data_IF_440171687639
#
_entry.id   IF_440171687639
#
_cell.length_a   1.000
_cell.length_b   1.000
_cell.length_c   1.000
_cell.angle_alpha   90.00
_cell.angle_beta   90.00
_cell.angle_gamma   90.00
#
_symmetry.space_group_name_H-M   'P 1'
#
loop_
_entity.id
_entity.type
_entity.pdbx_description
1 polymer ?
#
# COMPACT_ATOMS: atom_id res chain seq x y z
N UNK A 1 -21.94 -14.62 12.41
CA UNK A 1 -21.96 -12.82 12.43
C UNK A 1 -20.88 -12.50 11.97
N UNK A 2 -20.81 -11.17 11.48
CA UNK A 2 -19.84 -10.30 10.83
C UNK A 2 -19.22 -9.66 11.60
N UNK A 3 -18.45 -9.98 12.19
CA UNK A 3 -17.30 -8.89 13.06
C UNK A 3 -17.40 -7.71 12.46
N UNK A 4 -18.13 -6.37 12.82
CA UNK A 4 -18.05 -5.28 12.36
C UNK A 4 -16.96 -4.70 12.70
N UNK A 5 -15.86 -5.19 11.51
CA UNK A 5 -14.06 -4.54 11.73
C UNK A 5 -14.38 -3.24 12.31
N UNK A 6 -13.52 -3.01 13.06
CA UNK A 6 -13.27 -1.46 13.91
C UNK A 6 -12.45 -1.02 12.33
N UNK A 7 -12.54 0.12 12.40
CA UNK A 7 -11.88 1.45 11.57
C UNK A 7 -10.24 1.20 11.85
N UNK A 8 -10.35 0.94 13.14
CA UNK A 8 -8.46 0.65 13.39
C UNK A 8 -8.02 -0.55 12.98
N UNK A 9 -8.53 -1.24 13.26
CA UNK A 9 -7.77 -2.76 12.58
C UNK A 9 -7.60 -2.62 11.05
N UNK A 10 -8.83 -2.20 10.40
CA UNK A 10 -9.16 -1.98 9.02
C UNK A 10 -7.15 -1.21 8.65
N UNK A 11 -7.20 -0.49 9.73
CA UNK A 11 -6.43 0.51 9.22
C UNK A 11 -4.84 -0.06 9.23
N UNK A 12 -4.99 -0.70 9.71
CA UNK A 12 -3.27 -1.83 10.89
C UNK A 12 -2.96 -2.95 9.25
N UNK A 13 -4.42 -3.50 9.16
CA UNK A 13 -4.69 -4.37 8.34
C UNK A 13 -3.29 -3.82 7.01
N UNK A 14 -4.37 -2.24 6.30
CA UNK A 14 -4.18 -1.85 5.37
C UNK A 14 -2.16 -1.66 5.22
N UNK A 15 -2.00 -0.93 6.27
CA UNK A 15 -0.29 -0.48 6.67
C UNK A 15 0.24 -1.81 6.26
N UNK A 16 -0.24 -2.65 7.05
CA UNK A 16 0.96 -4.10 6.84
C UNK A 16 0.73 -4.90 5.34
N UNK A 17 -0.33 -4.51 4.73
CA UNK A 17 -0.09 -4.95 3.40
C UNK A 17 0.05 -4.04 2.27
N UNK A 18 0.59 -2.47 2.76
CA UNK A 18 0.95 -1.79 1.99
C UNK A 18 3.02 -1.85 2.33
N UNK A 19 3.00 -2.63 3.42
CA UNK A 19 4.58 -2.73 3.22
C UNK A 19 4.94 -3.74 2.72
N UNK A 20 3.97 -5.22 2.64
CA UNK A 20 4.52 -6.29 2.05
C UNK A 20 4.44 -5.90 0.39
N UNK A 21 3.95 -5.08 -0.12
CA UNK A 21 3.78 -4.69 -1.51
C UNK A 21 5.12 -3.42 -1.88
N UNK A 22 5.01 -3.05 -1.21
CA UNK A 22 6.20 -2.42 -1.12
C UNK A 22 7.18 -3.25 -0.80
N UNK A 23 7.81 -4.51 -0.58
CA UNK A 23 8.82 -4.98 -0.34
C UNK A 23 8.87 -5.81 -1.64
N UNK A 24 7.85 -5.95 -2.18
CA UNK A 24 8.28 -7.28 -3.07
C UNK A 24 8.02 -6.25 -4.63
N UNK A 25 7.60 -5.06 -4.63
CA UNK A 25 8.34 -3.90 -5.62
C UNK A 25 9.87 -4.19 -5.50
N UNK A 26 10.20 -3.56 -4.62
CA UNK A 26 12.00 -3.06 -4.45
C UNK A 26 12.40 -4.33 -4.93
N UNK A 27 12.08 -5.34 -4.86
CA UNK A 27 13.25 -7.03 -5.31
C UNK A 27 12.68 -6.99 -6.85
N UNK A 28 12.18 -5.74 -7.63
CA UNK A 28 12.33 -5.44 -9.23
C UNK A 28 12.97 -4.18 -9.22
N UNK A 29 11.84 -2.96 -8.64
CA UNK A 29 12.62 -1.94 -9.03
C UNK A 29 13.52 -1.60 -7.71
N UNK A 30 14.76 -1.45 -8.54
CA UNK A 30 15.76 -0.69 -7.51
C UNK A 30 16.16 0.32 -7.72
N UNK A 31 16.18 0.72 -6.44
CA UNK A 31 16.80 1.97 -6.16
C UNK A 31 15.77 3.66 -6.35
N UNK A 32 15.08 2.83 -7.05
CA UNK A 32 13.43 4.38 -6.93
C UNK A 32 12.27 4.42 -6.26
N UNK A 33 12.53 4.44 -5.15
CA UNK A 33 11.79 4.69 -4.00
C UNK A 33 10.61 5.56 -4.20
N UNK A 34 11.19 6.60 -5.00
CA UNK A 34 9.88 7.94 -5.32
C UNK A 34 8.71 6.92 -6.90
N UNK A 35 9.25 6.61 -7.32
CA UNK A 35 8.25 5.93 -8.08
C UNK A 35 7.85 4.95 -7.33
N UNK A 36 8.54 4.41 -6.99
CA UNK A 36 7.55 2.92 -5.90
C UNK A 36 6.18 3.72 -5.01
N UNK A 37 6.44 4.90 -4.18
CA UNK A 37 5.25 5.84 -4.27
C UNK A 37 4.54 6.57 -5.08
N UNK A 38 4.92 6.71 -6.28
CA UNK A 38 3.45 7.51 -6.76
C UNK A 38 3.13 6.00 -7.78
N UNK A 39 3.59 5.13 -7.68
CA UNK A 39 2.37 4.02 -7.83
C UNK A 39 1.58 3.83 -7.21
N UNK A 40 1.83 3.67 -5.82
CA UNK A 40 0.91 3.40 -4.57
C UNK A 40 -0.11 5.04 -4.87
N UNK A 41 0.24 6.01 -4.88
CA UNK A 41 -0.47 7.24 -4.72
C UNK A 41 -1.77 6.97 -6.13
N UNK A 42 -1.09 6.41 -7.50
CA UNK A 42 -2.32 6.24 -8.10
C UNK A 42 -3.14 4.84 -8.18
N UNK A 43 -2.61 3.82 -7.48
CA UNK A 43 -3.56 2.87 -7.52
C UNK A 43 -4.20 3.67 -6.23
N UNK A 44 -4.21 3.53 -5.29
CA UNK A 44 -5.34 3.71 -4.36
C UNK A 44 -5.98 5.38 -4.47
N UNK A 45 -5.21 6.21 -4.95
CA UNK A 45 -6.11 7.64 -5.35
C UNK A 45 -6.68 7.88 -6.16
N UNK A 46 -6.65 6.89 -7.28
CA UNK A 46 -7.42 6.62 -8.71
C UNK A 46 -6.60 7.88 -9.61
N UNK A 47 -5.63 8.72 -9.09
CA UNK A 47 -5.15 9.75 -9.32
C UNK A 47 -4.09 9.35 -10.36
N UNK A 48 -2.92 9.96 -11.17
CA UNK A 48 -1.90 10.42 -12.10
C UNK A 48 -1.17 11.47 -11.16
N UNK A 49 0.09 11.17 -11.22
CA UNK A 49 1.08 12.09 -10.41
C UNK A 49 1.03 13.08 -10.89
#
# INVERSE_FOLDING_TARGET
MAKTRNLGEVLQEFKQQRLVMQQELQKVIVGQEDVIEQLFAAIFTRGHC
#
